data_IF_751535821521
#
_entry.id   IF_751535821521
#
_cell.length_a   1.000
_cell.length_b   1.000
_cell.length_c   1.000
_cell.angle_alpha   90.00
_cell.angle_beta   90.00
_cell.angle_gamma   90.00
#
_symmetry.space_group_name_H-M   'P 1'
#
loop_
_entity.id
_entity.type
_entity.pdbx_description
1 polymer ?
#
# COMPACT_ATOMS: atom_id res chain seq x y z
N UNK A 1 9.73 -9.46 16.54
CA UNK A 1 9.51 -8.86 15.40
C UNK A 1 9.71 -7.91 14.93
N UNK A 2 9.49 -8.44 13.24
CA UNK A 2 10.44 -8.13 11.56
C UNK A 2 9.85 -6.55 12.11
N UNK A 3 10.98 -5.57 11.90
CA UNK A 3 10.80 -3.88 12.28
C UNK A 3 9.80 -3.70 10.67
N UNK A 4 9.52 -4.68 9.82
CA UNK A 4 8.92 -4.19 8.12
C UNK A 4 7.49 -4.71 8.61
N UNK A 5 7.27 -5.53 9.57
CA UNK A 5 5.35 -5.94 9.36
C UNK A 5 4.84 -5.45 10.41
N UNK A 6 3.37 -4.80 9.93
CA UNK A 6 2.77 -3.98 10.54
C UNK A 6 2.52 -4.57 12.09
N UNK A 7 2.02 -3.79 13.29
CA UNK A 7 1.32 -4.92 14.74
C UNK A 7 0.27 -4.96 14.19
N UNK A 8 -0.74 -4.61 12.98
CA UNK A 8 -2.06 -5.26 13.25
C UNK A 8 -2.67 -5.08 11.36
N UNK A 9 -2.85 -5.76 10.56
CA UNK A 9 -3.23 -5.85 8.95
C UNK A 9 -3.71 -4.54 8.66
N UNK A 10 -3.12 -3.91 7.80
CA UNK A 10 -4.06 -2.78 7.30
C UNK A 10 -5.05 -3.03 5.85
N UNK A 11 -6.05 -2.62 6.29
CA UNK A 11 -7.32 -2.52 5.66
C UNK A 11 -7.38 -1.60 4.51
N UNK A 12 -7.33 -1.92 3.13
CA UNK A 12 -7.22 -0.83 1.67
C UNK A 12 -8.34 -1.23 1.18
N UNK A 13 -8.89 -0.50 0.78
CA UNK A 13 -10.60 -0.20 0.40
C UNK A 13 -9.90 0.50 -1.03
N UNK A 14 -9.76 -0.44 -2.47
CA UNK A 14 -9.33 -0.17 -3.48
C UNK A 14 -10.52 0.73 -4.79
N UNK A 15 -11.53 0.30 -4.29
CA UNK A 15 -12.57 1.04 -5.07
C UNK A 15 -14.12 0.81 -4.54
N UNK A 16 -15.24 1.19 -4.90
CA UNK A 16 -16.73 0.43 -4.87
C UNK A 16 -16.47 -0.55 -5.78
N UNK A 17 -17.69 -1.41 -4.92
CA UNK A 17 -17.58 -3.32 -5.29
C UNK A 17 -16.48 -3.99 -5.54
N UNK A 18 -14.99 -3.60 -4.99
CA UNK A 18 -14.07 -4.62 -4.76
C UNK A 18 -13.59 -4.65 -3.39
N UNK A 19 -12.91 -5.72 -3.16
CA UNK A 19 -12.82 -6.48 -1.73
C UNK A 19 -12.48 -5.78 -1.28
N UNK A 20 -11.99 -5.83 -0.07
CA UNK A 20 -10.83 -4.81 0.77
C UNK A 20 -9.81 -5.58 0.94
N UNK A 21 -8.75 -4.84 0.83
CA UNK A 21 -6.88 -5.85 0.38
C UNK A 21 -6.33 -5.53 1.65
N UNK A 22 -6.12 -6.80 2.59
CA UNK A 22 -5.04 -6.73 4.02
C UNK A 22 -3.99 -6.78 3.58
N UNK A 23 -2.41 -5.99 4.12
CA UNK A 23 -1.38 -5.38 3.81
C UNK A 23 -0.83 -5.52 5.47
N UNK A 24 0.12 -6.69 5.38
CA UNK A 24 0.59 -7.22 7.04
C UNK A 24 2.44 -6.56 6.81
N UNK A 25 2.76 -6.17 5.78
CA UNK A 25 4.34 -5.29 5.76
C UNK A 25 4.40 -4.34 4.75
N UNK A 26 5.60 -3.66 4.84
CA UNK A 26 6.05 -2.96 4.18
C UNK A 26 6.06 -3.03 2.63
N UNK A 27 6.42 -4.41 2.51
CA UNK A 27 7.07 -5.10 1.38
C UNK A 27 5.28 -5.60 0.45
N UNK A 28 4.84 -5.77 0.92
CA UNK A 28 3.07 -5.60 0.70
C UNK A 28 2.67 -4.73 0.12
N UNK A 29 3.20 -3.59 1.06
CA UNK A 29 2.64 -2.13 0.58
C UNK A 29 3.14 -1.87 -1.00
N UNK A 30 4.27 -2.13 -0.79
CA UNK A 30 5.29 -1.75 -1.75
C UNK A 30 4.56 -2.44 -3.00
N UNK A 31 4.05 -3.93 -3.54
CA UNK A 31 3.48 -4.58 -3.90
C UNK A 31 1.76 -3.76 -4.48
N UNK A 32 1.68 -3.09 -3.56
CA UNK A 32 0.32 -2.59 -3.86
C UNK A 32 0.32 -1.16 -4.67
N UNK A 33 1.63 -0.34 -3.95
CA UNK A 33 1.80 1.18 -4.54
C UNK A 33 1.94 0.58 -5.99
N UNK A 34 3.00 -0.35 -6.49
CA UNK A 34 3.60 -0.48 -7.52
C UNK A 34 2.48 -0.80 -8.49
N UNK A 35 1.11 -1.53 -8.47
CA UNK A 35 -0.26 -1.84 -9.01
C UNK A 35 -0.89 -0.31 -8.75
N UNK A 36 -0.77 0.36 -8.61
CA UNK A 36 -1.30 2.26 -8.47
C UNK A 36 -1.78 2.02 -9.92
N UNK A 37 -3.02 2.59 -9.66
CA UNK A 37 -3.11 3.51 -11.68
C UNK A 37 -2.54 4.74 -12.13
N UNK A 38 -1.71 4.53 -12.88
CA UNK A 38 -0.78 5.41 -13.72
C UNK A 38 -0.98 7.32 -13.67
N UNK A 39 -2.15 7.26 -14.02
CA UNK A 39 -3.21 8.30 -14.23
C UNK A 39 -3.75 8.95 -12.82
N UNK A 40 -3.07 7.77 -11.76
CA UNK A 40 -3.55 8.26 -10.26
C UNK A 40 -2.38 8.66 -9.26
N UNK A 41 -0.97 8.38 -9.82
CA UNK A 41 0.23 8.65 -9.91
C UNK A 41 1.03 10.04 -9.02
N UNK A 42 0.06 10.91 -8.28
CA UNK A 42 0.65 12.07 -8.15
C UNK A 42 1.49 12.32 -6.68
N UNK A 43 1.73 13.70 -6.21
CA UNK A 43 2.62 13.74 -5.13
C UNK A 43 2.98 12.34 -3.61
N UNK A 44 1.02 12.44 -3.16
CA UNK A 44 0.89 11.26 -2.10
C UNK A 44 1.53 10.01 -3.02
N UNK A 45 0.90 9.60 -4.15
CA UNK A 45 1.83 8.22 -4.16
C UNK A 45 3.00 8.04 -4.09
N UNK A 46 4.27 9.15 -4.53
CA UNK A 46 5.48 9.43 -4.33
C UNK A 46 6.12 9.04 -2.95
N UNK A 47 5.07 10.33 -2.50
CA UNK A 47 5.60 10.27 -0.60
C UNK A 47 5.25 8.58 -0.35
N UNK A 48 4.47 7.89 -0.55
CA UNK A 48 4.12 6.68 -0.05
C UNK A 48 5.18 5.54 -0.22
N UNK A 49 5.53 5.81 -1.86
CA UNK A 49 6.46 5.09 -2.70
C UNK A 49 8.10 5.35 -1.24
N UNK A 50 8.22 6.64 -1.59
CA UNK A 50 9.36 7.01 -0.85
C UNK A 50 9.23 6.06 0.92
N UNK A 51 8.35 6.49 1.50
CA UNK A 51 8.19 6.09 3.35
C UNK A 51 8.44 4.55 3.03
N UNK A 52 8.17 3.68 2.10
CA UNK A 52 8.31 2.30 2.33
C UNK A 52 9.53 1.96 1.02
N UNK A 53 10.24 2.49 0.42
CA UNK A 53 11.67 2.15 0.06
C UNK A 53 12.85 2.49 1.00
#
# INVERSE_FOLDING_TARGET
MDRLHFFTPVRILPGQGQPVEEVDSVAEAMVFLRKWPTGRRGPVYQCALNCCS
#
